data_IF_627628749326
#
_entry.id   IF_627628749326
#
_cell.length_a   1.000
_cell.length_b   1.000
_cell.length_c   1.000
_cell.angle_alpha   90.00
_cell.angle_beta   90.00
_cell.angle_gamma   90.00
#
_symmetry.space_group_name_H-M   'P 1'
#
loop_
_entity.id
_entity.type
_entity.pdbx_description
1 polymer ?
#
# COMPACT_ATOMS: atom_id res chain seq x y z
N UNK A 1 30.72 -20.50 -4.42
CA UNK A 1 31.16 -19.86 -4.17
C UNK A 1 30.25 -18.55 -3.98
N UNK A 2 29.54 -18.09 -3.28
CA UNK A 2 28.86 -17.36 -2.81
C UNK A 2 29.16 -16.21 -3.69
N UNK A 3 28.73 -15.64 -4.73
CA UNK A 3 28.76 -14.03 -5.23
C UNK A 3 28.17 -13.31 -4.24
N UNK A 4 29.05 -12.53 -4.03
CA UNK A 4 28.81 -11.25 -3.30
C UNK A 4 28.36 -10.38 -3.45
N UNK A 5 26.79 -9.97 -3.44
CA UNK A 5 26.05 -9.08 -3.79
C UNK A 5 26.06 -7.82 -4.10
N UNK A 6 27.19 -7.35 -3.32
CA UNK A 6 28.02 -5.62 -2.87
C UNK A 6 29.12 -5.21 -4.84
N UNK A 7 29.06 -6.62 -5.54
CA UNK A 7 30.28 -6.40 -6.15
C UNK A 7 29.28 -6.74 -7.71
N UNK A 8 27.72 -6.47 -7.71
CA UNK A 8 26.92 -6.68 -8.79
C UNK A 8 26.90 -5.14 -9.50
N UNK A 9 26.83 -5.36 -10.67
CA UNK A 9 27.14 -3.54 -11.05
C UNK A 9 25.54 -3.26 -11.32
N UNK A 10 24.60 -3.36 -10.46
CA UNK A 10 23.20 -3.41 -10.91
C UNK A 10 22.45 -3.08 -9.34
N UNK A 11 23.47 -3.39 -8.38
CA UNK A 11 23.18 -4.11 -7.15
C UNK A 11 22.20 -2.28 -6.62
N UNK A 12 23.61 -0.87 -6.36
CA UNK A 12 22.80 -0.22 -6.05
C UNK A 12 21.76 0.53 -6.64
N UNK A 13 21.81 0.53 -7.54
CA UNK A 13 20.37 0.59 -8.92
C UNK A 13 19.03 0.20 -7.87
N UNK A 14 19.33 -1.62 -7.66
CA UNK A 14 17.83 -2.45 -7.16
C UNK A 14 17.94 -1.91 -6.19
N UNK A 15 18.99 -1.54 -4.90
CA UNK A 15 18.15 -0.50 -3.95
C UNK A 15 17.82 0.72 -4.24
N UNK A 16 18.38 1.36 -5.14
CA UNK A 16 17.88 2.68 -5.65
C UNK A 16 15.88 2.60 -5.89
N UNK A 17 15.63 1.75 -6.35
CA UNK A 17 14.75 1.43 -7.15
C UNK A 17 13.49 0.75 -5.73
N UNK A 18 14.00 0.01 -4.70
CA UNK A 18 13.53 -0.92 -3.85
C UNK A 18 13.10 0.70 -2.99
N UNK A 19 13.81 1.55 -2.18
CA UNK A 19 13.84 2.50 -1.55
C UNK A 19 12.72 3.42 -2.63
N UNK A 20 12.58 3.60 -4.13
CA UNK A 20 11.55 4.74 -4.24
C UNK A 20 10.25 3.30 -4.25
N UNK A 21 10.32 2.83 -4.09
CA UNK A 21 8.95 1.98 -4.38
C UNK A 21 8.48 1.52 -3.10
N UNK A 22 9.08 0.80 -1.91
CA UNK A 22 8.27 1.49 -0.71
C UNK A 22 8.11 2.84 0.08
N UNK A 23 8.83 3.82 -0.68
CA UNK A 23 8.63 5.36 -0.54
C UNK A 23 7.17 5.63 -0.95
N UNK A 24 7.02 5.51 -2.31
CA UNK A 24 5.57 5.66 -2.85
C UNK A 24 4.92 4.55 -2.23
N UNK A 25 4.96 3.63 -1.81
CA UNK A 25 3.77 2.55 -0.87
C UNK A 25 3.30 3.29 0.05
N UNK A 26 4.39 3.49 1.36
CA UNK A 26 4.05 4.46 2.11
C UNK A 26 3.15 5.93 2.41
N UNK A 27 3.59 6.85 1.32
CA UNK A 27 3.17 7.62 0.68
C UNK A 27 1.41 7.63 0.37
N UNK A 28 1.14 6.42 -0.29
CA UNK A 28 -0.02 6.25 -0.67
C UNK A 28 -1.19 5.67 0.36
N UNK A 29 0.00 5.01 1.49
CA UNK A 29 -0.96 4.69 2.85
C UNK A 29 -1.09 5.61 3.45
N UNK A 30 -0.23 6.46 3.34
CA UNK A 30 -0.72 7.81 4.48
C UNK A 30 -1.37 8.80 3.70
N UNK A 31 -1.87 8.60 2.59
CA UNK A 31 -2.70 9.36 1.67
C UNK A 31 -4.48 8.85 2.07
N UNK A 32 -4.31 7.75 2.20
CA UNK A 32 -5.38 6.84 2.45
C UNK A 32 -6.06 7.24 4.06
N UNK A 33 -4.83 7.32 4.78
CA UNK A 33 -5.32 7.56 6.13
C UNK A 33 -5.53 9.00 6.43
N UNK A 34 -5.21 9.58 5.79
CA UNK A 34 -5.29 11.78 5.33
C UNK A 34 -6.85 11.53 5.03
N UNK A 35 -7.04 10.90 3.88
CA UNK A 35 -8.34 11.18 3.41
C UNK A 35 -9.07 10.63 4.43
N UNK A 36 -9.18 9.07 5.46
CA UNK A 36 -9.62 8.74 5.77
C UNK A 36 -10.57 9.54 6.94
N UNK A 37 -9.31 10.30 7.37
CA UNK A 37 -9.28 11.25 8.51
C UNK A 37 -10.51 12.23 8.46
N UNK A 38 -10.06 12.64 6.50
CA UNK A 38 -10.55 14.04 6.40
C UNK A 38 -12.59 13.72 6.22
N UNK A 39 -12.65 12.24 5.89
CA UNK A 39 -14.22 11.88 5.74
C UNK A 39 -14.71 12.05 7.04
N UNK A 40 -14.25 10.95 8.30
CA UNK A 40 -14.40 11.16 10.01
C UNK A 40 -14.78 12.89 9.93
N UNK A 41 -14.09 13.86 10.18
CA UNK A 41 -13.93 14.57 10.78
C UNK A 41 -14.72 15.99 9.99
N UNK A 42 -15.17 15.46 8.61
CA UNK A 42 -16.37 16.04 7.70
C UNK A 42 -18.00 15.82 8.73
N UNK A 43 -18.28 14.50 8.84
CA UNK A 43 -18.95 14.06 9.40
C UNK A 43 -19.19 14.18 10.65
N UNK A 44 -18.00 14.84 11.95
CA UNK A 44 -17.97 15.09 13.22
C UNK A 44 -18.69 16.51 13.10
N UNK A 45 -18.13 16.93 12.53
CA UNK A 45 -17.98 18.43 12.73
C UNK A 45 -19.75 19.26 11.80
N UNK A 46 -20.11 18.21 10.94
CA UNK A 46 -22.07 18.67 10.30
C UNK A 46 -22.32 18.07 11.41
N UNK A 47 -22.25 17.23 12.40
CA UNK A 47 -22.72 16.40 13.71
C UNK A 47 -23.15 17.55 14.61
N UNK A 48 -21.91 18.06 14.61
CA UNK A 48 -21.51 18.98 15.97
C UNK A 48 -22.43 20.18 15.55
N UNK A 49 -22.84 20.45 14.62
CA UNK A 49 -23.20 21.89 13.97
C UNK A 49 -24.38 21.97 13.53
N UNK A 50 -25.18 20.64 13.95
CA UNK A 50 -26.53 19.72 13.25
C UNK A 50 -26.88 20.37 12.52
N UNK A 51 -26.02 20.38 11.18
CA UNK A 51 -26.16 20.59 9.78
C UNK A 51 -27.09 18.99 9.09
N UNK A 52 -27.82 19.76 7.96
CA UNK A 52 -28.46 18.79 7.02
C UNK A 52 -27.27 17.59 6.84
N UNK A 53 -27.44 16.20 7.29
CA UNK A 53 -26.20 15.13 6.49
C UNK A 53 -26.24 15.45 5.02
N UNK A 54 -26.96 15.74 4.25
CA UNK A 54 -27.19 16.07 2.73
C UNK A 54 -26.18 17.25 1.94
N UNK A 55 -26.12 18.22 3.27
CA UNK A 55 -25.14 19.39 2.79
C UNK A 55 -23.68 19.00 2.38
N UNK A 56 -23.07 18.00 3.08
CA UNK A 56 -21.71 17.63 2.58
C UNK A 56 -21.52 15.89 1.81
N UNK A 57 -22.63 15.53 1.73
CA UNK A 57 -23.13 14.43 0.82
C UNK A 57 -22.03 14.58 -0.71
N UNK A 58 -21.87 15.23 -1.62
CA UNK A 58 -21.05 15.20 -3.11
C UNK A 58 -19.31 15.93 -2.54
N UNK A 59 -19.43 16.50 -1.11
CA UNK A 59 -17.96 16.11 -0.60
C UNK A 59 -17.40 14.50 -0.66
N UNK A 60 -18.35 13.95 0.76
CA UNK A 60 -18.08 12.92 1.00
C UNK A 60 -17.81 11.66 -0.36
N UNK A 61 -18.74 11.93 -1.65
CA UNK A 61 -18.91 11.08 -2.95
C UNK A 61 -17.93 11.24 -3.12
N UNK A 62 -16.93 12.75 -3.40
CA UNK A 62 -15.65 12.83 -4.11
C UNK A 62 -14.41 12.18 -3.12
N UNK A 63 -14.44 12.05 -2.32
CA UNK A 63 -13.47 11.92 -0.71
C UNK A 63 -13.37 9.89 -1.20
N UNK A 64 -14.92 9.54 -0.84
CA UNK A 64 -15.12 8.16 -1.53
C UNK A 64 -14.05 7.85 -2.60
N UNK A 65 -14.74 8.58 -3.46
CA UNK A 65 -13.87 8.37 -4.81
C UNK A 65 -12.22 8.19 -4.83
N UNK A 66 -11.82 9.73 -4.14
CA UNK A 66 -10.48 9.57 -3.96
C UNK A 66 -9.98 8.55 -3.45
N UNK A 67 -10.41 7.85 -2.15
CA UNK A 67 -10.03 6.52 -1.38
C UNK A 67 -9.93 5.53 -2.15
N UNK A 68 -11.12 5.34 -3.05
CA UNK A 68 -11.17 3.96 -4.11
C UNK A 68 -9.43 3.81 -4.95
N UNK A 69 -9.60 5.33 -5.66
CA UNK A 69 -8.25 5.51 -6.54
C UNK A 69 -6.94 5.39 -5.71
N UNK A 70 -7.09 5.61 -4.74
CA UNK A 70 -5.70 5.67 -3.99
C UNK A 70 -5.64 4.38 -3.25
N UNK A 71 -6.84 3.19 -3.18
CA UNK A 71 -6.93 1.70 -2.97
C UNK A 71 -5.99 1.21 -4.11
N UNK A 72 -6.37 1.53 -5.14
CA UNK A 72 -6.25 0.81 -6.64
C UNK A 72 -5.14 1.16 -7.28
N UNK A 73 -4.17 2.41 -6.46
CA UNK A 73 -2.74 2.68 -6.65
C UNK A 73 -1.88 2.16 -5.72
N UNK A 74 -2.31 1.62 -4.59
CA UNK A 74 -1.61 0.66 -3.50
C UNK A 74 -1.82 -0.74 -4.02
N UNK A 75 -2.68 -1.24 -4.86
CA UNK A 75 -3.10 -2.54 -5.74
C UNK A 75 -1.33 -2.75 -6.46
N UNK A 76 -1.75 -1.47 -7.45
CA UNK A 76 -0.67 -1.30 -8.39
C UNK A 76 0.43 -1.29 -8.32
N UNK A 77 1.23 -0.30 -7.38
CA UNK A 77 2.11 -0.24 -6.55
C UNK A 77 2.82 -1.68 -6.02
N UNK A 78 2.14 -2.23 -5.37
CA UNK A 78 2.37 -3.41 -5.41
C UNK A 78 2.24 -4.76 -6.28
N UNK A 79 2.26 -4.42 -7.13
CA UNK A 79 2.02 -5.17 -8.42
C UNK A 79 3.45 -4.74 -8.80
N UNK A 80 3.97 -3.83 -9.11
CA UNK A 80 5.31 -3.06 -9.53
C UNK A 80 5.93 -3.67 -8.35
N UNK A 81 6.36 -3.37 -7.51
CA UNK A 81 7.10 -4.00 -6.53
C UNK A 81 7.31 -5.46 -6.67
N UNK A 82 6.30 -6.24 -6.48
CA UNK A 82 6.54 -7.19 -6.70
C UNK A 82 7.01 -8.15 -8.75
N UNK A 83 6.88 -7.25 -8.83
CA UNK A 83 7.47 -7.13 -10.35
C UNK A 83 9.09 -6.73 -10.58
N UNK A 84 9.39 -5.33 -9.98
CA UNK A 84 10.91 -5.65 -9.78
C UNK A 84 11.51 -6.86 -8.60
N UNK A 85 10.62 -7.40 -7.63
CA UNK A 85 11.26 -8.46 -6.89
C UNK A 85 11.47 -9.72 -8.40
N UNK A 86 10.86 -9.91 -8.97
CA UNK A 86 11.25 -10.72 -10.32
C UNK A 86 12.31 -10.22 -10.83
N UNK A 87 12.41 -9.67 -11.35
CA UNK A 87 13.51 -8.86 -12.20
C UNK A 87 14.97 -8.90 -11.41
N UNK A 88 15.11 -8.42 -9.90
CA UNK A 88 16.05 -8.72 -9.01
C UNK A 88 16.55 -9.79 -9.00
N UNK A 89 15.33 -11.25 -8.79
CA UNK A 89 15.62 -12.24 -8.36
C UNK A 89 16.38 -13.01 -9.77
N UNK A 90 15.85 -12.55 -10.87
CA UNK A 90 17.04 -12.72 -12.18
C UNK A 90 17.62 -12.35 -12.42
N UNK A 91 18.54 -11.61 -11.54
CA UNK A 91 19.80 -10.92 -11.50
C UNK A 91 20.60 -11.87 -10.39
N UNK A 92 20.20 -12.62 -9.69
CA UNK A 92 20.73 -13.47 -8.46
C UNK A 92 20.74 -12.83 -7.38
N UNK A 93 19.26 -12.00 -7.09
CA UNK A 93 19.41 -11.42 -5.59
C UNK A 93 18.63 -12.07 -5.16
N UNK A 94 19.15 -12.27 -3.73
CA UNK A 94 18.54 -13.10 -2.31
C UNK A 94 18.47 -12.21 -1.47
N UNK A 95 17.23 -12.46 -0.36
CA UNK A 95 17.21 -11.78 0.93
C UNK A 95 18.12 -12.12 1.82
N UNK A 96 18.87 -12.85 1.83
CA UNK A 96 20.08 -13.29 2.66
C UNK A 96 21.55 -12.00 1.89
N UNK A 97 21.08 -11.89 0.83
CA UNK A 97 22.37 -11.28 -0.13
C UNK A 97 22.34 -9.45 -0.23
N UNK A 98 20.56 -9.29 -0.19
CA UNK A 98 20.45 -7.98 -0.61
C UNK A 98 19.80 -6.79 0.31
N UNK A 99 19.73 -7.95 1.78
CA UNK A 99 19.03 -7.39 2.46
C UNK A 99 17.48 -7.71 2.66
N UNK A 100 16.88 -7.12 4.28
CA UNK A 100 15.35 -7.19 4.20
C UNK A 100 14.88 -6.72 3.30
N UNK A 101 15.21 -5.77 2.52
CA UNK A 101 14.15 -5.04 1.47
C UNK A 101 13.75 -5.61 0.46
N UNK A 102 14.76 -6.77 0.32
CA UNK A 102 14.62 -7.31 -1.37
C UNK A 102 15.36 -8.92 -1.25
N UNK A 103 14.91 -9.67 -2.18
CA UNK A 103 13.44 -9.49 -2.64
C UNK A 103 12.30 -9.33 -1.57
N UNK A 104 11.51 -8.31 -1.72
CA UNK A 104 10.40 -8.56 -0.76
C UNK A 104 9.85 -9.77 -0.57
N UNK A 105 10.14 -10.14 0.92
CA UNK A 105 9.61 -11.45 1.40
C UNK A 105 7.86 -11.35 0.95
N UNK A 106 7.84 -12.91 0.33
CA UNK A 106 6.10 -13.55 0.10
C UNK A 106 5.20 -12.64 0.64
N UNK A 107 4.87 -11.54 -0.34
CA UNK A 107 3.21 -10.90 0.09
C UNK A 107 2.62 -12.98 0.10
N UNK A 108 2.75 -13.36 1.14
CA UNK A 108 2.06 -14.62 1.14
C UNK A 108 0.59 -14.36 0.80
N UNK A 109 0.27 -14.81 -0.45
CA UNK A 109 -1.22 -15.07 -0.87
C UNK A 109 -1.86 -15.18 0.40
N UNK A 110 -2.76 -13.67 0.68
CA UNK A 110 -3.07 -13.08 2.34
C UNK A 110 -3.61 -13.93 2.16
N UNK A 111 -3.61 -14.85 3.55
CA UNK A 111 -4.10 -16.21 3.52
C UNK A 111 -5.97 -15.40 3.50
N UNK A 112 -6.69 -16.04 2.63
CA UNK A 112 -7.78 -15.28 2.52
C UNK A 112 -8.56 -15.54 3.53
N UNK A 113 -8.57 -14.12 4.35
CA UNK A 113 -9.35 -14.03 6.06
C UNK A 113 -10.23 -14.70 5.77
N UNK A 114 -10.87 -15.68 6.61
CA UNK A 114 -11.76 -16.52 6.82
C UNK A 114 -12.82 -16.01 7.19
N UNK A 115 -13.69 -15.30 6.54
CA UNK A 115 -14.88 -14.83 6.69
C UNK A 115 -15.76 -15.44 7.85
N UNK A 116 -15.52 -14.50 8.93
CA UNK A 116 -16.29 -14.94 10.12
C UNK A 116 -17.54 -14.70 9.84
N UNK A 117 -18.31 -15.82 10.32
CA UNK A 117 -19.82 -16.41 9.71
C UNK A 117 -20.50 -14.88 10.72
N UNK A 118 -21.08 -14.18 10.14
CA UNK A 118 -22.32 -13.35 9.96
C UNK A 118 -23.49 -14.10 11.47
N UNK A 119 -22.79 -13.15 12.77
CA UNK A 119 -23.51 -13.27 14.03
C UNK A 119 -25.15 -12.74 13.89
N UNK A 120 -25.86 -14.11 13.68
CA UNK A 120 -27.33 -13.94 13.28
C UNK A 120 -27.80 -13.49 14.98
N UNK A 121 -28.37 -12.08 14.65
CA UNK A 121 -28.56 -11.23 16.53
C UNK A 121 -30.46 -12.00 16.01
N UNK A 122 -30.81 -12.84 17.11
CA UNK A 122 -31.55 -12.99 17.82
C UNK A 122 -32.72 -12.24 18.35
#
# INVERSE_FOLDING_TARGET
>A
MRVDPTNHPQYDTILAVAAAVMAAERDTDASIKALSQLVSTTIDEFAEARLPAGLSQRALDKLASSIAGQIESRRLLTEAHREFGRAAKALGATADGWGPTWPCYTVEEAVKPKRAPLRRVA
#
